data_IF_353571995949
#
_entry.id   IF_353571995949
#
_cell.length_a   1.000
_cell.length_b   1.000
_cell.length_c   1.000
_cell.angle_alpha   90.00
_cell.angle_beta   90.00
_cell.angle_gamma   90.00
#
_symmetry.space_group_name_H-M   'P 1'
#
loop_
_entity.id
_entity.type
_entity.pdbx_description
1 polymer ?
#
# COMPACT_ATOMS: atom_id res chain seq x y z
N UNK A 1 -17.87 8.28 15.47
CA UNK A 1 -18.07 7.16 14.67
C UNK A 1 -16.45 6.61 14.33
N UNK A 2 -15.37 6.01 15.05
CA UNK A 2 -14.37 5.49 15.20
C UNK A 2 -14.45 4.29 13.83
N UNK A 3 -13.84 3.91 12.51
CA UNK A 3 -14.21 3.19 12.13
C UNK A 3 -13.27 1.81 12.86
N UNK A 4 -13.54 0.71 13.06
CA UNK A 4 -13.47 -0.23 13.86
C UNK A 4 -12.11 -0.73 13.45
N UNK A 5 -10.93 -0.98 14.42
CA UNK A 5 -9.72 -1.24 14.12
C UNK A 5 -9.36 -2.92 13.38
N UNK A 6 -9.09 -2.88 11.89
CA UNK A 6 -9.22 -4.75 11.64
C UNK A 6 -8.25 -5.42 12.34
N UNK A 7 -8.61 -6.44 13.16
CA UNK A 7 -7.74 -7.15 13.94
C UNK A 7 -6.75 -8.05 12.96
N UNK A 8 -6.40 -7.64 11.76
CA UNK A 8 -5.77 -8.51 11.22
C UNK A 8 -4.69 -7.58 10.58
N UNK A 9 -3.17 -8.23 11.04
CA UNK A 9 -1.67 -7.24 10.47
C UNK A 9 -1.85 -6.96 9.12
N UNK A 10 -1.61 -5.90 9.11
CA UNK A 10 -1.85 -5.24 8.00
C UNK A 10 -0.24 -4.93 7.14
N UNK A 11 0.92 -6.09 7.69
CA UNK A 11 1.85 -5.77 7.96
C UNK A 11 2.68 -6.52 8.53
N UNK A 12 3.54 -6.93 7.26
CA UNK A 12 4.92 -7.98 7.97
C UNK A 12 6.51 -8.00 7.58
N UNK A 13 7.00 -8.51 8.48
CA UNK A 13 8.52 -7.86 8.73
C UNK A 13 9.49 -9.30 8.45
N UNK A 14 10.07 -9.40 7.75
CA UNK A 14 11.49 -10.66 7.85
C UNK A 14 12.62 -9.67 8.33
N UNK A 15 13.34 -11.26 8.92
CA UNK A 15 14.94 -10.48 9.15
C UNK A 15 15.76 -10.18 8.60
N UNK A 16 15.44 -10.19 7.00
CA UNK A 16 16.21 -10.10 5.86
C UNK A 16 16.08 -8.11 5.84
N UNK A 17 15.05 -7.74 6.25
CA UNK A 17 14.64 -6.35 5.66
C UNK A 17 13.76 -6.19 5.11
N UNK A 18 13.31 -7.81 4.59
CA UNK A 18 11.83 -7.57 3.54
C UNK A 18 10.17 -7.28 4.31
N UNK A 19 9.61 -6.27 4.03
CA UNK A 19 8.31 -5.98 4.29
C UNK A 19 7.20 -6.41 3.27
N UNK A 20 6.29 -6.88 3.84
CA UNK A 20 4.83 -7.10 2.93
C UNK A 20 3.84 -6.55 3.76
N UNK A 21 2.91 -6.48 2.75
CA UNK A 21 1.48 -6.01 3.44
C UNK A 21 0.28 -4.92 2.44
N UNK A 22 -0.81 -4.69 3.09
CA UNK A 22 -1.69 -3.96 2.58
C UNK A 22 -1.61 -2.63 2.69
N UNK A 23 -0.98 -1.79 1.40
CA UNK A 23 -0.73 -0.56 1.37
C UNK A 23 -2.22 0.32 1.52
N UNK A 24 -3.42 -0.59 0.97
CA UNK A 24 -4.81 0.38 0.74
C UNK A 24 -5.66 -0.93 1.14
N UNK A 25 -6.89 -0.93 2.07
CA UNK A 25 -7.95 -1.70 1.73
C UNK A 25 -9.23 -1.35 1.09
N UNK A 26 -9.89 -2.16 -0.32
CA UNK A 26 -11.06 -1.63 -0.66
C UNK A 26 -12.24 -1.73 0.52
N UNK A 27 -12.79 -1.26 -0.26
CA UNK A 27 -14.20 -0.99 0.67
C UNK A 27 -13.90 -0.26 2.30
N UNK A 28 -12.79 -0.26 2.96
CA UNK A 28 -12.26 0.68 3.84
C UNK A 28 -12.23 2.34 4.21
N UNK A 29 -13.21 2.88 5.31
CA UNK A 29 -12.87 4.15 5.13
C UNK A 29 -11.68 4.54 6.24
N UNK A 30 -10.80 5.24 5.50
CA UNK A 30 -9.77 5.70 6.01
C UNK A 30 -10.06 6.39 6.69
N UNK A 31 -8.69 7.23 7.79
CA UNK A 31 -8.68 8.55 8.48
C UNK A 31 -9.41 9.91 7.80
N UNK A 32 -8.78 10.19 6.62
CA UNK A 32 -9.35 10.85 5.45
C UNK A 32 -10.50 11.21 5.12
N UNK A 33 -11.21 10.20 5.48
CA UNK A 33 -12.58 9.47 5.16
C UNK A 33 -13.46 9.15 3.10
N UNK A 34 -11.80 8.93 2.76
CA UNK A 34 -11.82 8.32 1.54
C UNK A 34 -11.74 6.59 1.85
N UNK A 35 -12.53 6.49 0.78
CA UNK A 35 -12.71 4.54 0.42
C UNK A 35 -12.29 4.65 -0.71
N UNK A 36 -10.98 3.32 -1.12
CA UNK A 36 -10.57 2.99 -2.22
C UNK A 36 -11.49 2.28 -2.72
N UNK A 37 -11.58 1.86 -4.14
CA UNK A 37 -12.34 0.80 -4.58
C UNK A 37 -11.70 -0.10 -5.38
N UNK A 38 -12.18 -1.49 -5.56
CA UNK A 38 -10.94 -2.41 -6.37
C UNK A 38 -11.00 -1.71 -8.22
N UNK A 39 -9.94 -2.06 -8.77
CA UNK A 39 -9.21 -0.90 -9.43
C UNK A 39 -9.23 0.33 -9.42
N UNK A 40 -8.93 0.95 -8.73
CA UNK A 40 -8.25 1.99 -7.99
C UNK A 40 -6.83 2.46 -8.87
N UNK A 41 -6.59 1.24 -8.56
CA UNK A 41 -4.07 1.22 -8.81
C UNK A 41 -4.39 0.63 -10.05
N UNK A 42 -5.38 -0.47 -10.44
CA UNK A 42 -5.13 -1.88 -11.80
C UNK A 42 -4.28 -0.67 -13.18
N UNK A 43 -5.21 0.79 -13.40
CA UNK A 43 -4.31 1.29 -14.45
C UNK A 43 -2.95 2.08 -14.43
N UNK A 44 -2.73 2.71 -12.86
CA UNK A 44 -1.29 3.51 -13.05
C UNK A 44 -0.41 2.27 -13.17
N UNK A 45 -0.51 1.15 -12.15
CA UNK A 45 0.06 0.19 -12.21
C UNK A 45 1.04 -0.38 -12.93
N UNK A 46 0.08 -0.58 -14.20
CA UNK A 46 0.32 -0.82 -15.62
C UNK A 46 1.07 0.07 -16.37
N UNK A 47 0.69 1.65 -16.06
CA UNK A 47 1.07 2.42 -17.11
C UNK A 47 2.31 3.22 -16.26
N UNK A 48 2.35 3.05 -15.68
CA UNK A 48 4.06 3.67 -14.77
C UNK A 48 4.85 2.73 -14.16
N UNK A 49 4.72 1.33 -14.07
CA UNK A 49 5.32 0.45 -13.32
C UNK A 49 6.15 0.40 -12.12
N UNK A 50 6.90 -0.44 -11.39
CA UNK A 50 6.73 -0.92 -10.14
C UNK A 50 7.84 0.36 -9.85
N UNK A 51 9.30 0.21 -10.86
CA UNK A 51 10.51 0.88 -10.37
C UNK A 51 10.29 2.68 -10.14
N UNK A 52 8.90 2.90 -10.53
CA UNK A 52 8.56 4.44 -10.44
C UNK A 52 7.92 4.70 -9.70
N UNK A 53 7.54 4.12 -8.65
CA UNK A 53 6.96 3.97 -7.92
C UNK A 53 8.15 4.50 -6.60
N UNK A 54 8.38 5.08 -5.40
CA UNK A 54 9.53 5.20 -4.61
C UNK A 54 8.70 4.58 -3.34
N UNK A 55 9.66 4.09 -2.85
CA UNK A 55 9.77 4.12 -1.10
C UNK A 55 10.72 4.76 -0.22
N UNK A 56 9.75 5.58 -0.37
CA UNK A 56 10.27 6.61 0.74
C UNK A 56 10.01 6.57 2.57
N UNK A 57 10.86 7.67 3.05
CA UNK A 57 10.40 7.95 4.46
C UNK A 57 9.76 8.72 4.25
N UNK A 58 8.55 8.70 5.31
CA UNK A 58 7.66 10.11 5.38
C UNK A 58 7.31 10.60 4.08
N UNK A 59 6.91 10.31 3.07
CA UNK A 59 6.50 11.54 1.63
C UNK A 59 7.45 11.81 1.48
N UNK A 60 8.99 12.29 1.94
CA UNK A 60 10.23 12.87 1.26
C UNK A 60 10.84 12.25 0.31
N UNK A 61 10.61 12.77 -0.84
CA UNK A 61 11.41 12.16 -1.59
C UNK A 61 12.98 12.06 -1.98
N UNK A 62 13.54 13.14 -0.85
CA UNK A 62 15.03 12.83 -0.97
C UNK A 62 15.17 12.00 0.22
N UNK A 63 14.15 10.85 0.48
CA UNK A 63 14.91 9.88 1.35
C UNK A 63 13.71 8.58 1.26
N UNK A 64 14.95 7.97 0.14
CA UNK A 64 14.24 6.30 -0.35
C UNK A 64 14.94 5.55 0.93
N UNK A 65 14.18 4.78 1.02
CA UNK A 65 14.50 3.49 1.80
C UNK A 65 14.55 2.34 1.46
N UNK A 66 14.02 2.11 0.17
CA UNK A 66 14.18 0.76 -0.42
C UNK A 66 13.29 0.47 -1.49
N UNK A 67 13.15 -0.39 -2.33
CA UNK A 67 12.65 -0.35 -3.57
C UNK A 67 11.34 -1.62 -3.28
N UNK A 68 10.20 -1.17 -4.29
CA UNK A 68 9.43 -2.90 -4.06
C UNK A 68 9.54 -3.72 -5.51
N UNK A 69 9.09 -5.22 -4.30
CA UNK A 69 9.57 -6.16 -4.96
C UNK A 69 8.56 -6.24 -5.78
N UNK A 70 7.74 -6.69 -5.30
CA UNK A 70 6.27 -6.95 -6.05
C UNK A 70 5.21 -5.88 -5.96
N UNK A 71 4.00 -5.52 -6.42
CA UNK A 71 2.72 -4.41 -6.01
C UNK A 71 1.87 -4.68 -7.00
N UNK A 72 1.10 -5.14 -6.98
CA UNK A 72 -0.24 -5.50 -7.46
C UNK A 72 -1.78 -5.57 -6.85
N UNK A 73 -2.61 -5.20 -7.42
CA UNK A 73 -3.82 -5.55 -6.30
C UNK A 73 -4.43 -6.71 -6.30
N UNK A 74 -4.90 -7.02 -5.60
CA UNK A 74 -5.83 -8.44 -4.99
C UNK A 74 -7.31 -8.21 -5.22
N UNK A 75 -7.93 -9.35 -4.32
CA UNK A 75 -9.74 -8.99 -3.88
C UNK A 75 -9.69 -8.23 -2.76
N UNK A 76 -8.92 -7.77 -1.80
CA UNK A 76 -8.87 -7.01 -0.89
C UNK A 76 -8.38 -5.93 -0.94
N UNK A 77 -7.72 -5.63 -1.43
CA UNK A 77 -6.51 -4.41 -1.78
C UNK A 77 -5.66 -4.08 -2.57
N UNK A 78 -4.54 -2.96 -2.13
CA UNK A 78 -3.47 -2.77 -3.22
C UNK A 78 -2.29 -3.61 -2.46
#
# INVERSE_FOLDING_TARGET
>A
MHAPLSSVSRLSFSGDGTVEGYASLFGEIDQARDMMMPGAFTQTLKARGLRRIPMLFQHDPAEPVGVWLELYEDFRGL
#
